data_IF_374472693971
#
_entry.id   IF_374472693971
#
_cell.length_a   1.000
_cell.length_b   1.000
_cell.length_c   1.000
_cell.angle_alpha   90.00
_cell.angle_beta   90.00
_cell.angle_gamma   90.00
#
_symmetry.space_group_name_H-M   'P 1'
#
loop_
_entity.id
_entity.type
_entity.pdbx_description
1 polymer ?
#
# COMPACT_ATOMS: atom_id res chain seq x y z
N UNK A 1 4.53 10.79 4.57
CA UNK A 1 4.68 9.30 5.04
C UNK A 1 6.48 9.11 4.84
N UNK A 2 7.01 9.44 3.91
CA UNK A 2 8.22 9.21 4.53
C UNK A 2 9.06 9.54 5.66
N UNK A 3 8.77 11.02 6.05
CA UNK A 3 8.88 11.60 7.29
C UNK A 3 8.97 10.48 8.74
N UNK A 4 7.61 10.26 8.09
CA UNK A 4 7.01 9.03 9.79
C UNK A 4 7.67 7.92 9.80
N UNK A 5 8.28 7.68 8.55
CA UNK A 5 9.32 6.36 8.60
C UNK A 5 10.66 6.33 9.13
N UNK A 6 11.07 7.89 8.75
CA UNK A 6 12.61 8.02 9.18
C UNK A 6 12.01 8.58 10.68
N UNK A 7 11.33 9.33 10.77
CA UNK A 7 11.46 9.14 12.17
C UNK A 7 11.59 8.15 13.18
N UNK A 8 10.51 6.98 12.86
CA UNK A 8 10.64 5.72 14.10
C UNK A 8 12.06 5.13 13.55
N UNK A 9 12.83 5.11 12.44
CA UNK A 9 14.06 4.47 12.51
C UNK A 9 14.71 5.20 13.23
N UNK A 10 14.66 6.27 13.14
CA UNK A 10 15.84 7.69 14.19
C UNK A 10 15.54 6.74 15.55
N UNK A 11 13.88 6.83 16.16
CA UNK A 11 14.02 6.01 17.51
C UNK A 11 14.85 4.15 17.37
N UNK A 12 14.62 4.02 16.29
CA UNK A 12 15.97 2.91 16.52
C UNK A 12 14.78 1.41 15.95
N UNK A 13 13.82 1.14 15.27
CA UNK A 13 12.89 0.80 14.66
C UNK A 13 13.61 -0.45 13.78
N UNK A 14 13.82 -1.72 13.55
CA UNK A 14 14.91 -2.31 12.48
C UNK A 14 14.11 -2.52 11.28
N UNK A 15 12.23 -2.42 11.77
CA UNK A 15 11.50 -2.49 10.22
C UNK A 15 9.98 -1.62 10.08
N UNK A 16 9.63 -2.20 9.39
CA UNK A 16 8.38 -1.77 9.48
C UNK A 16 7.27 -2.88 8.46
N UNK A 17 5.62 -3.30 9.05
CA UNK A 17 4.96 -4.23 8.55
C UNK A 17 3.82 -3.47 8.06
N UNK A 18 3.55 -3.21 6.87
CA UNK A 18 2.76 -2.29 6.08
C UNK A 18 0.97 -2.69 5.86
N UNK A 19 0.20 -2.24 6.91
CA UNK A 19 -1.36 -2.65 6.86
C UNK A 19 -2.11 -2.10 5.51
N UNK A 20 -3.17 -3.24 5.32
CA UNK A 20 -4.03 -2.61 3.98
C UNK A 20 -3.15 -2.43 2.67
N UNK A 21 -1.82 -2.48 2.83
CA UNK A 21 -0.84 -1.97 1.30
C UNK A 21 -2.01 -1.78 -0.09
N UNK A 22 -2.72 -3.06 -0.40
CA UNK A 22 -3.64 -3.37 -1.69
C UNK A 22 -4.18 -1.80 -1.70
N UNK A 23 -4.73 -1.51 -0.95
CA UNK A 23 -5.78 0.17 -0.89
C UNK A 23 -5.25 1.07 -0.58
N UNK A 24 -3.75 1.51 -1.10
CA UNK A 24 -3.08 2.50 -1.03
C UNK A 24 -3.77 3.60 -2.11
N UNK A 25 -4.16 3.11 -3.19
CA UNK A 25 -4.88 4.04 -4.14
C UNK A 25 -6.17 3.45 -4.93
N UNK A 26 -6.69 4.53 -5.38
CA UNK A 26 -8.23 4.01 -6.16
C UNK A 26 -7.87 4.94 -7.56
N UNK A 27 -8.63 4.65 -8.50
CA UNK A 27 -8.95 5.40 -9.85
C UNK A 27 -9.15 7.09 -9.07
N UNK A 28 -7.98 7.85 -10.13
CA UNK A 28 -8.39 8.71 -9.89
C UNK A 28 -9.82 9.90 -10.88
N UNK A 29 -9.89 8.79 -11.65
CA UNK A 29 -11.37 9.54 -12.00
C UNK A 29 -12.45 8.73 -11.36
N UNK A 30 -12.78 8.19 -10.34
CA UNK A 30 -13.96 7.75 -9.33
C UNK A 30 -15.24 6.84 -10.28
N UNK A 31 -14.55 6.37 -11.09
CA UNK A 31 -15.45 5.18 -12.05
C UNK A 31 -16.38 4.50 -11.37
N UNK A 32 -17.62 4.21 -11.63
CA UNK A 32 -18.21 3.31 -11.53
C UNK A 32 -17.70 1.62 -10.89
N UNK A 33 -17.55 0.92 -10.21
CA UNK A 33 -17.09 -0.32 -10.20
C UNK A 33 -17.95 -1.18 -11.24
N UNK A 34 -17.43 -2.17 -11.96
CA UNK A 34 -18.30 -3.29 -12.31
C UNK A 34 -19.01 -4.53 -11.36
N UNK A 35 -19.66 -5.14 -11.79
CA UNK A 35 -20.02 -6.36 -11.01
C UNK A 35 -18.85 -6.68 -11.05
N UNK A 36 -18.92 -8.00 -10.09
CA UNK A 36 -18.06 -9.18 -9.93
C UNK A 36 -18.55 -10.27 -10.27
N UNK A 37 -17.31 -11.54 -10.63
CA UNK A 37 -17.44 -12.35 -11.60
C UNK A 37 -18.56 -13.60 -10.80
N UNK A 38 -18.73 -13.28 -9.47
CA UNK A 38 -19.66 -13.81 -8.95
C UNK A 38 -21.09 -13.15 -8.03
N UNK A 39 -21.25 -12.00 -8.01
CA UNK A 39 -21.95 -11.45 -7.52
C UNK A 39 -23.39 -11.38 -7.21
N UNK A 40 -23.71 -12.58 -8.24
CA UNK A 40 -25.11 -13.26 -7.91
C UNK A 40 -25.69 -14.16 -6.30
N UNK A 41 -24.47 -13.89 -6.03
CA UNK A 41 -24.21 -14.74 -4.66
C UNK A 41 -24.19 -13.33 -3.71
N UNK A 42 -24.11 -12.18 -4.07
CA UNK A 42 -24.44 -11.62 -2.54
C UNK A 42 -25.58 -10.40 -2.78
N UNK A 43 -25.50 -9.20 -1.92
CA UNK A 43 -26.41 -8.26 -1.79
C UNK A 43 -25.86 -7.07 -2.71
N UNK A 44 -26.31 -6.01 -3.01
CA UNK A 44 -26.03 -5.22 -3.68
C UNK A 44 -25.02 -4.28 -2.77
N UNK A 45 -25.27 -4.38 -1.14
CA UNK A 45 -24.31 -3.03 -0.42
C UNK A 45 -23.05 -4.56 0.44
N UNK A 46 -22.69 -5.23 -0.40
CA UNK A 46 -22.02 -6.62 0.50
C UNK A 46 -21.00 -6.69 -0.52
N UNK A 47 -19.25 -6.30 0.38
CA UNK A 47 -18.44 -6.23 -0.25
C UNK A 47 -17.53 -6.80 -1.33
N UNK A 48 -17.67 -7.75 -1.60
CA UNK A 48 -18.08 -9.37 -2.57
C UNK A 48 -19.35 -8.57 -4.12
N UNK A 49 -19.96 -8.25 -4.03
CA UNK A 49 -20.96 -7.52 -5.10
C UNK A 49 -20.18 -6.81 -6.18
N UNK A 50 -19.21 -6.05 -6.09
CA UNK A 50 -18.66 -5.20 -7.31
C UNK A 50 -16.78 -5.96 -7.12
N UNK A 51 -16.46 -5.56 -8.28
CA UNK A 51 -15.27 -5.94 -8.53
C UNK A 51 -14.50 -4.39 -8.33
N UNK A 52 -12.97 -5.14 -7.73
CA UNK A 52 -12.27 -3.73 -7.05
C UNK A 52 -11.19 -3.44 -8.10
N UNK A 53 -11.15 -3.43 -9.04
CA UNK A 53 -10.13 -3.24 -10.61
C UNK A 53 -9.98 -1.77 -9.82
N UNK A 54 -10.80 -0.41 -9.05
CA UNK A 54 -10.28 0.44 -9.14
C UNK A 54 -10.33 0.88 -7.77
N UNK A 55 -10.71 -0.31 -6.72
CA UNK A 55 -9.62 0.46 -5.84
C UNK A 55 -8.68 -0.30 -5.04
N UNK A 56 -8.38 -1.67 -5.67
CA UNK A 56 -7.58 -2.71 -4.99
C UNK A 56 -6.17 -2.88 -5.93
N UNK A 57 -5.20 -3.19 -5.32
CA UNK A 57 -3.60 -3.34 -6.31
C UNK A 57 -3.90 -2.47 -7.65
N UNK A 58 -3.90 -1.38 -7.28
CA UNK A 58 -3.74 -0.42 -8.68
C UNK A 58 -2.06 -0.05 -8.64
N UNK A 59 -1.68 -0.32 -9.82
CA UNK A 59 0.33 0.08 -10.20
C UNK A 59 0.97 0.80 -9.69
N UNK A 60 -0.07 1.61 -9.21
CA UNK A 60 0.89 2.90 -8.06
C UNK A 60 0.75 2.73 -6.89
N UNK A 61 0.12 1.48 -6.21
CA UNK A 61 0.00 0.79 -5.11
C UNK A 61 1.73 0.62 -5.33
N UNK A 62 2.22 -0.39 -5.84
CA UNK A 62 3.74 -0.97 -6.41
C UNK A 62 4.67 -0.42 -6.25
N UNK A 63 4.31 0.71 -6.92
CA UNK A 63 5.21 2.04 -7.20
C UNK A 63 5.40 2.76 -5.92
N UNK A 64 4.67 3.00 -5.22
CA UNK A 64 4.89 3.69 -3.84
C UNK A 64 5.82 2.86 -2.46
N UNK A 65 5.31 1.78 -2.76
CA UNK A 65 6.09 0.79 -1.78
C UNK A 65 7.80 0.57 -2.05
N UNK A 66 7.68 0.28 -3.29
CA UNK A 66 9.32 0.63 -3.96
C UNK A 66 9.88 1.62 -3.59
N UNK A 67 9.61 2.88 -3.94
CA UNK A 67 9.74 4.21 -3.45
C UNK A 67 10.02 4.34 -1.46
N UNK A 68 8.99 3.71 -0.91
CA UNK A 68 9.60 3.27 0.32
C UNK A 68 10.63 2.37 0.28
N UNK A 69 10.79 1.31 -0.16
CA UNK A 69 11.93 0.44 0.33
C UNK A 69 13.25 1.07 -0.08
N UNK A 70 12.97 2.21 -0.78
CA UNK A 70 14.33 2.72 -1.86
C UNK A 70 14.87 4.03 -0.47
N UNK A 71 13.46 4.55 0.11
CA UNK A 71 13.93 5.08 1.63
C UNK A 71 14.91 4.40 2.92
N UNK A 72 14.46 3.14 2.67
CA UNK A 72 14.85 2.46 3.57
C UNK A 72 16.81 2.02 3.25
N UNK A 73 16.92 1.97 2.09
CA UNK A 73 18.20 1.12 1.41
C UNK A 73 18.92 2.07 1.64
N UNK A 74 18.50 3.62 1.15
CA UNK A 74 19.14 5.40 1.60
C UNK A 74 19.37 5.08 3.36
N UNK A 75 18.79 5.04 3.92
CA UNK A 75 18.41 5.02 5.33
C UNK A 75 19.79 4.17 5.76
N UNK A 76 19.80 2.96 5.14
CA UNK A 76 20.53 2.32 6.01
C UNK A 76 21.94 2.16 5.39
N UNK A 77 22.32 2.67 3.94
CA UNK A 77 23.64 3.34 3.53
C UNK A 77 24.20 4.52 4.49
N UNK A 78 23.41 5.52 4.64
CA UNK A 78 23.96 6.94 5.32
C UNK A 78 23.59 6.40 7.20
N UNK A 79 23.25 6.17 7.62
CA UNK A 79 23.03 5.45 8.74
C UNK A 79 23.21 4.33 9.35
N UNK A 80 23.77 3.12 8.54
CA UNK A 80 23.89 1.48 9.16
C UNK A 80 25.35 1.97 9.53
N UNK A 81 25.47 0.42 10.31
CA UNK A 81 26.12 0.09 11.11
C UNK A 81 26.45 -1.31 11.00
N UNK A 82 27.32 -1.89 11.63
CA UNK A 82 27.85 -3.71 11.29
C UNK A 82 25.91 -4.64 11.80
N UNK A 83 25.54 -3.84 12.51
CA UNK A 83 24.01 -4.33 13.10
C UNK A 83 23.16 -4.10 12.18
N UNK A 84 23.17 -3.03 11.30
CA UNK A 84 21.64 -2.53 10.24
C UNK A 84 21.92 -2.62 9.12
#
# INVERSE_FOLDING_TARGET
MKDVLIFWLDKGVDGFRIDAAPFLFEDAAFRDAPLSDNHEKYKPYEYMYLSRIYIKDLPETYDMIYQWRELLDNYKKQKGGNTR
#
